data_IF_519196551709
#
_entry.id   IF_519196551709
#
_cell.length_a   1.000
_cell.length_b   1.000
_cell.length_c   1.000
_cell.angle_alpha   90.00
_cell.angle_beta   90.00
_cell.angle_gamma   90.00
#
_symmetry.space_group_name_H-M   'P 1'
#
loop_
_entity.id
_entity.type
_entity.pdbx_description
1 polymer ?
#
# COMPACT_ATOMS: atom_id res chain seq x y z
N UNK A 1 12.63 -24.92 -25.00
CA UNK A 1 11.82 -23.77 -25.24
C UNK A 1 12.14 -22.56 -26.24
N UNK A 2 13.03 -22.54 -27.05
CA UNK A 2 13.42 -21.34 -27.51
C UNK A 2 12.91 -22.21 -29.49
N UNK A 3 13.07 -23.01 -29.50
CA UNK A 3 12.40 -24.00 -31.02
C UNK A 3 10.87 -23.84 -30.39
N UNK A 4 9.86 -24.00 -29.62
CA UNK A 4 8.89 -24.33 -29.43
C UNK A 4 8.27 -22.60 -28.77
N UNK A 5 9.07 -21.49 -28.68
CA UNK A 5 8.39 -19.84 -29.01
C UNK A 5 8.31 -19.18 -30.51
N UNK A 6 9.27 -20.16 -31.21
CA UNK A 6 9.39 -19.68 -32.26
C UNK A 6 7.87 -20.92 -33.08
N UNK A 7 7.22 -21.69 -32.37
CA UNK A 7 6.43 -22.84 -33.45
C UNK A 7 5.49 -22.16 -33.43
N UNK A 8 4.46 -22.46 -34.23
CA UNK A 8 2.72 -22.62 -34.26
C UNK A 8 2.15 -22.66 -32.95
N UNK A 9 1.24 -21.49 -32.98
CA UNK A 9 0.52 -21.15 -31.66
C UNK A 9 -0.31 -22.76 -32.03
N UNK A 10 -0.49 -23.27 -32.80
CA UNK A 10 -1.56 -24.59 -32.69
C UNK A 10 -0.39 -25.34 -32.07
N UNK A 11 0.31 -25.47 -32.25
CA UNK A 11 1.55 -26.79 -31.31
C UNK A 11 1.92 -26.19 -29.96
N UNK A 12 1.94 -24.99 -29.69
CA UNK A 12 1.94 -24.51 -27.96
C UNK A 12 0.92 -24.99 -27.32
N UNK A 13 -0.62 -24.92 -27.95
CA UNK A 13 -1.52 -24.96 -27.17
C UNK A 13 -1.74 -26.37 -27.06
N UNK A 14 -1.33 -27.29 -28.01
CA UNK A 14 -1.36 -28.91 -27.72
C UNK A 14 -0.27 -29.00 -26.92
N UNK A 15 0.72 -28.24 -26.48
CA UNK A 15 2.07 -28.81 -25.38
C UNK A 15 1.79 -27.60 -24.19
N UNK A 16 0.50 -26.86 -23.81
CA UNK A 16 0.13 -26.61 -22.64
C UNK A 16 0.43 -26.63 -21.30
N UNK A 17 0.12 -28.40 -20.83
CA UNK A 17 0.53 -28.93 -19.76
C UNK A 17 2.28 -28.35 -19.51
N UNK A 18 2.44 -29.27 -20.37
CA UNK A 18 3.97 -28.67 -20.66
C UNK A 18 4.38 -27.10 -20.53
N UNK A 19 4.19 -26.41 -20.71
CA UNK A 19 4.29 -24.73 -21.02
C UNK A 19 4.09 -24.57 -18.95
N UNK A 20 2.96 -25.14 -18.48
CA UNK A 20 2.52 -24.73 -17.18
C UNK A 20 3.65 -25.67 -16.34
N UNK A 21 4.22 -27.16 -16.06
CA UNK A 21 5.35 -27.47 -15.93
C UNK A 21 6.87 -26.85 -15.66
N UNK A 22 6.67 -25.89 -16.79
CA UNK A 22 7.81 -25.12 -17.91
C UNK A 22 7.94 -23.64 -16.42
N UNK A 23 6.54 -23.33 -16.31
CA UNK A 23 6.28 -22.25 -15.44
C UNK A 23 6.84 -22.58 -13.75
N UNK A 24 6.08 -23.34 -13.71
CA UNK A 24 6.94 -24.27 -12.21
C UNK A 24 8.46 -24.44 -12.06
N UNK A 25 9.04 -25.14 -13.09
CA UNK A 25 10.55 -25.03 -13.34
C UNK A 25 10.96 -23.75 -12.96
N UNK A 26 10.63 -22.75 -13.53
CA UNK A 26 10.80 -21.26 -13.73
C UNK A 26 11.22 -20.87 -11.83
N UNK A 27 10.49 -21.27 -11.24
CA UNK A 27 10.60 -20.96 -10.03
C UNK A 27 11.57 -21.29 -9.15
N UNK A 28 12.58 -22.27 -9.92
CA UNK A 28 13.82 -22.77 -9.27
C UNK A 28 14.67 -21.38 -9.13
N UNK A 29 15.73 -20.96 -8.03
CA UNK A 29 16.57 -19.78 -8.30
C UNK A 29 17.74 -20.25 -9.58
N UNK A 30 18.32 -21.39 -9.78
CA UNK A 30 18.91 -21.59 -10.74
C UNK A 30 18.45 -21.48 -12.19
N UNK A 31 17.19 -21.35 -12.72
CA UNK A 31 16.73 -21.22 -14.06
C UNK A 31 17.02 -19.99 -14.75
N UNK A 32 17.89 -20.24 -15.62
CA UNK A 32 18.21 -18.70 -16.58
C UNK A 32 16.74 -17.99 -16.87
N UNK A 33 17.29 -17.04 -17.05
CA UNK A 33 16.36 -15.93 -17.19
C UNK A 33 16.03 -15.75 -18.28
N UNK A 34 16.80 -16.30 -19.41
CA UNK A 34 16.50 -16.11 -21.41
C UNK A 34 14.91 -17.35 -20.82
N UNK A 35 15.42 -19.00 -20.18
CA UNK A 35 14.17 -19.41 -20.26
C UNK A 35 13.04 -19.06 -19.64
N UNK A 36 13.00 -18.28 -18.30
CA UNK A 36 11.57 -17.41 -17.90
C UNK A 36 11.55 -16.70 -19.16
N UNK A 37 12.01 -16.02 -19.42
CA UNK A 37 11.61 -15.06 -20.43
C UNK A 37 10.65 -15.67 -21.67
N UNK A 38 11.31 -16.44 -21.42
CA UNK A 38 10.36 -17.88 -22.99
C UNK A 38 9.58 -18.10 -22.81
N UNK A 39 9.26 -18.78 -21.34
CA UNK A 39 8.55 -19.22 -21.04
C UNK A 39 6.89 -18.29 -20.76
N UNK A 40 7.09 -16.99 -20.48
CA UNK A 40 6.33 -16.33 -20.59
C UNK A 40 6.06 -15.73 -21.19
N UNK A 41 7.19 -15.51 -22.23
CA UNK A 41 6.23 -15.09 -23.58
C UNK A 41 5.36 -16.17 -24.35
N UNK A 42 5.82 -17.17 -24.26
CA UNK A 42 4.64 -17.97 -24.58
C UNK A 42 3.26 -18.17 -23.98
N UNK A 43 3.45 -18.44 -22.14
CA UNK A 43 2.14 -17.92 -21.56
C UNK A 43 1.21 -17.38 -21.82
N UNK A 44 1.88 -16.18 -22.51
CA UNK A 44 1.18 -14.95 -22.48
C UNK A 44 0.56 -14.89 -23.94
N UNK A 45 0.67 -15.73 -25.26
CA UNK A 45 -0.04 -15.95 -26.02
C UNK A 45 -1.16 -17.00 -25.82
N UNK A 46 -0.84 -18.16 -24.75
CA UNK A 46 -2.05 -18.77 -24.95
C UNK A 46 -3.19 -18.34 -24.06
N UNK A 47 -2.27 -17.12 -23.34
CA UNK A 47 -3.80 -16.27 -22.13
C UNK A 47 -4.69 -15.96 -23.25
N UNK A 48 -4.43 -15.80 -24.59
CA UNK A 48 -5.77 -14.93 -25.23
C UNK A 48 -6.27 -15.78 -26.28
N UNK A 49 -6.08 -17.49 -26.19
CA UNK A 49 -6.59 -18.40 -26.67
C UNK A 49 -7.73 -18.97 -25.64
N UNK A 50 -7.19 -19.43 -24.17
CA UNK A 50 -7.53 -20.10 -23.86
C UNK A 50 -7.06 -19.79 -21.72
N UNK A 51 -7.60 -18.62 -21.60
CA UNK A 51 -7.06 -17.86 -20.53
C UNK A 51 -7.78 -18.81 -19.10
N UNK A 52 -8.91 -19.54 -19.37
CA UNK A 52 -9.54 -20.52 -18.23
C UNK A 52 -8.86 -21.66 -17.81
N UNK A 53 -8.71 -22.21 -18.54
CA UNK A 53 -8.03 -23.59 -18.70
C UNK A 53 -6.36 -23.24 -18.31
N UNK A 54 -5.65 -22.23 -18.89
CA UNK A 54 -4.67 -22.10 -18.37
C UNK A 54 -4.33 -21.17 -17.58
N UNK A 55 -4.79 -20.70 -16.47
CA UNK A 55 -4.86 -19.70 -15.27
C UNK A 55 -5.28 -20.54 -14.24
N UNK A 56 -6.36 -21.45 -14.50
CA UNK A 56 -6.46 -22.80 -13.57
C UNK A 56 -5.23 -23.72 -13.58
N UNK A 57 -5.01 -23.91 -14.56
CA UNK A 57 -3.81 -25.37 -14.46
C UNK A 57 -2.58 -24.76 -14.10
N UNK A 58 -2.01 -23.65 -14.05
CA UNK A 58 -0.82 -22.33 -13.94
C UNK A 58 -1.06 -22.22 -12.22
N UNK A 59 -2.36 -21.94 -11.74
CA UNK A 59 -2.18 -21.68 -10.09
C UNK A 59 -2.44 -23.22 -9.00
N UNK A 60 -2.80 -24.38 -9.84
CA UNK A 60 -3.20 -25.47 -9.45
C UNK A 60 -1.35 -25.73 -9.65
N UNK A 61 -0.73 -25.60 -10.50
CA UNK A 61 0.77 -26.24 -10.48
C UNK A 61 1.83 -25.27 -9.75
N UNK A 62 1.41 -24.25 -9.52
CA UNK A 62 2.11 -23.18 -8.44
C UNK A 62 1.97 -23.31 -6.91
N UNK A 63 0.39 -23.51 -6.57
CA UNK A 63 0.81 -24.16 -5.74
C UNK A 63 0.37 -25.15 -4.83
N UNK A 64 0.43 -25.91 -6.24
CA UNK A 64 0.48 -27.74 -5.46
C UNK A 64 -1.01 -27.56 -4.33
N UNK A 65 -2.10 -27.19 -4.71
CA UNK A 65 -3.21 -27.53 -4.60
C UNK A 65 -4.48 -27.62 -5.94
N UNK A 66 -5.63 -28.44 -5.71
CA UNK A 66 -6.43 -28.57 -6.46
C UNK A 66 -7.73 -27.09 -6.40
N UNK A 67 -7.89 -26.74 -7.37
CA UNK A 67 -8.81 -25.42 -8.00
C UNK A 67 -9.16 -25.41 -8.98
N UNK A 68 -10.84 -25.43 -8.82
CA UNK A 68 -11.62 -25.34 -10.44
C UNK A 68 -11.85 -23.72 -10.52
N UNK A 69 -12.12 -23.43 -11.58
CA UNK A 69 -12.69 -22.13 -12.17
C UNK A 69 -13.56 -21.54 -11.28
N UNK A 70 -14.60 -22.58 -10.84
CA UNK A 70 -15.58 -22.22 -9.49
C UNK A 70 -15.04 -21.26 -8.74
N UNK A 71 -13.88 -21.99 -8.14
CA UNK A 71 -13.52 -21.75 -6.55
C UNK A 71 -12.79 -21.01 -6.47
N UNK A 72 -11.73 -20.30 -7.80
CA UNK A 72 -11.13 -19.96 -8.20
C UNK A 72 -11.78 -18.25 -8.51
N UNK A 73 -13.25 -18.26 -9.09
CA UNK A 73 -13.78 -17.14 -9.43
C UNK A 73 -14.60 -16.41 -7.88
N UNK A 74 -15.04 -17.82 -7.16
CA UNK A 74 -15.49 -16.90 -5.79
C UNK A 74 -14.59 -16.33 -4.84
N UNK A 75 -13.44 -16.99 -4.84
CA UNK A 75 -12.48 -16.59 -3.87
C UNK A 75 -10.92 -16.63 -4.56
N UNK A 76 -10.54 -14.99 -5.47
CA UNK A 76 -9.31 -14.79 -6.10
C UNK A 76 -8.47 -14.67 -5.32
N UNK A 77 -8.45 -14.69 -4.07
CA UNK A 77 -7.66 -14.38 -3.04
C UNK A 77 -6.78 -16.24 -2.76
N UNK A 78 -7.49 -17.74 -2.94
CA UNK A 78 -6.48 -17.95 -3.18
C UNK A 78 -5.59 -18.40 -4.01
N UNK A 79 -5.34 -17.40 -4.96
CA UNK A 79 -4.22 -16.74 -5.96
C UNK A 79 -2.80 -17.01 -5.57
N UNK A 80 -2.75 -15.96 -4.07
CA UNK A 80 -1.79 -15.90 -3.54
C UNK A 80 -1.48 -16.91 -2.70
N UNK A 81 -1.70 -18.27 -2.66
CA UNK A 81 -1.31 -19.66 -2.01
C UNK A 81 -0.01 -20.65 -2.83
N UNK A 82 0.18 -19.27 -4.35
CA UNK A 82 0.99 -20.29 -5.02
C UNK A 82 2.30 -19.78 -4.46
N UNK A 83 3.29 -20.70 -4.64
CA UNK A 83 4.71 -20.54 -3.93
C UNK A 83 5.42 -19.34 -4.30
N UNK A 84 5.81 -18.39 -2.97
CA UNK A 84 6.35 -17.60 -2.77
C UNK A 84 7.36 -16.87 -3.73
N UNK A 85 8.02 -17.97 -4.23
CA UNK A 85 9.61 -17.54 -5.39
C UNK A 85 8.44 -16.39 -6.68
N UNK A 86 7.63 -17.58 -6.88
CA UNK A 86 6.55 -16.42 -8.02
C UNK A 86 6.61 -14.99 -8.11
N UNK A 87 6.66 -14.36 -6.77
CA UNK A 87 6.20 -13.19 -5.97
C UNK A 87 7.42 -12.27 -6.22
N UNK A 88 8.34 -13.10 -6.32
CA UNK A 88 9.87 -12.64 -6.34
C UNK A 88 10.32 -12.14 -7.76
N UNK A 89 10.13 -12.75 -8.79
CA UNK A 89 10.27 -12.66 -10.34
C UNK A 89 9.68 -12.01 -10.78
N UNK A 90 9.95 -10.64 -11.41
CA UNK A 90 8.83 -10.08 -12.24
C UNK A 90 8.46 -10.18 -13.30
N UNK A 91 9.01 -11.22 -14.39
CA UNK A 91 8.27 -12.55 -15.41
C UNK A 91 7.27 -12.93 -15.05
N UNK A 92 7.19 -13.60 -14.05
CA UNK A 92 6.37 -14.59 -13.48
C UNK A 92 5.05 -13.78 -12.15
N UNK A 93 5.12 -12.68 -11.74
CA UNK A 93 4.77 -11.60 -11.28
C UNK A 93 3.66 -10.90 -12.30
N UNK A 94 4.43 -10.43 -13.46
CA UNK A 94 3.55 -10.34 -14.90
C UNK A 94 2.41 -11.26 -14.80
N UNK A 95 2.41 -12.65 -14.98
CA UNK A 95 1.32 -13.75 -15.43
C UNK A 95 1.02 -13.40 -14.16
N UNK A 96 1.21 -13.44 -12.82
CA UNK A 96 -0.24 -13.41 -11.67
C UNK A 96 -0.52 -12.29 -11.94
N UNK A 97 -0.04 -11.42 -12.13
CA UNK A 97 -1.22 -9.84 -12.19
C UNK A 97 -2.23 -10.45 -12.93
N UNK A 98 -1.74 -10.58 -13.99
CA UNK A 98 -2.54 -10.87 -15.22
C UNK A 98 -3.91 -12.53 -15.05
N UNK A 99 -3.19 -13.21 -14.07
CA UNK A 99 -4.36 -14.16 -13.63
C UNK A 99 -5.35 -13.57 -12.80
N UNK A 100 -4.96 -12.19 -11.50
CA UNK A 100 -5.14 -11.86 -10.99
C UNK A 100 -6.26 -11.32 -11.10
N UNK A 101 -6.03 -10.30 -12.00
CA UNK A 101 -6.80 -9.71 -13.22
C UNK A 101 -8.00 -9.92 -13.44
N UNK A 102 -8.22 -11.01 -14.11
CA UNK A 102 -8.88 -11.85 -14.58
C UNK A 102 -10.17 -12.77 -13.36
N UNK A 103 -9.25 -13.40 -12.23
CA UNK A 103 -10.08 -13.75 -11.27
C UNK A 103 -11.22 -12.72 -10.41
N UNK A 104 -10.25 -11.54 -10.42
CA UNK A 104 -10.76 -10.32 -9.57
C UNK A 104 -12.09 -10.03 -10.56
N UNK A 105 -11.58 -9.59 -11.66
CA UNK A 105 -12.92 -9.19 -12.35
C UNK A 105 -14.10 -10.41 -12.68
N UNK A 106 -13.59 -11.76 -12.85
CA UNK A 106 -14.82 -12.84 -12.78
C UNK A 106 -15.45 -12.85 -11.29
N UNK A 107 -15.18 -12.72 -10.35
CA UNK A 107 -15.76 -12.89 -9.39
C UNK A 107 -16.29 -11.57 -8.89
N UNK A 108 -16.32 -10.13 -9.28
CA UNK A 108 -17.38 -9.53 -9.66
C UNK A 108 -18.15 -9.53 -10.53
N UNK A 109 -18.15 -9.48 -11.40
CA UNK A 109 -19.55 -10.27 -12.72
C UNK A 109 -19.86 -11.33 -11.81
N UNK A 110 -19.79 -12.51 -11.36
CA UNK A 110 -20.32 -13.31 -10.21
C UNK A 110 -21.09 -12.67 -9.30
N UNK A 111 -20.79 -12.04 -8.24
CA UNK A 111 -21.16 -11.04 -7.54
C UNK A 111 -22.53 -10.30 -7.98
N UNK A 112 -22.02 -9.52 -8.76
CA UNK A 112 -23.47 -9.19 -9.76
C UNK A 112 -24.34 -9.73 -10.53
N UNK A 113 -24.39 -10.88 -11.03
CA UNK A 113 -25.02 -11.74 -11.61
C UNK A 113 -26.25 -12.24 -10.36
N UNK A 114 -24.80 -12.78 -8.80
CA UNK A 114 -25.88 -13.09 -7.96
C UNK A 114 -26.88 -12.19 -7.63
N UNK A 115 -26.20 -11.02 -7.55
CA UNK A 115 -27.42 -9.71 -7.17
C UNK A 115 -28.72 -9.54 -8.07
N UNK A 116 -28.75 -9.59 -9.24
CA UNK A 116 -29.56 -9.65 -10.53
C UNK A 116 -30.17 -10.61 -9.82
N UNK A 117 -30.26 -12.04 -10.02
CA UNK A 117 -30.93 -13.24 -10.05
C UNK A 117 -31.23 -13.31 -8.06
N UNK A 118 -30.83 -12.41 -7.25
CA UNK A 118 -31.50 -12.57 -5.74
C UNK A 118 -33.06 -12.78 -5.90
N UNK A 119 -33.51 -14.17 -4.97
CA UNK A 119 -34.92 -13.69 -4.90
C UNK A 119 -35.14 -13.07 -3.65
N UNK A 120 -36.08 -12.11 -3.94
CA UNK A 120 -36.52 -10.84 -2.95
C UNK A 120 -38.27 -10.72 -2.64
N UNK A 121 -38.81 -10.45 -1.70
CA UNK A 121 -39.93 -10.64 -1.71
C UNK A 121 -40.32 -9.59 -1.48
N UNK A 122 -41.67 -9.51 -2.19
CA UNK A 122 -42.61 -8.90 -3.00
C UNK A 122 -42.53 -7.43 -2.12
N UNK A 123 -42.85 -7.67 -0.56
CA UNK A 123 -43.47 -6.68 -0.24
C UNK A 123 -42.41 -6.13 0.37
N UNK A 124 -41.18 -5.94 0.72
CA UNK A 124 -39.82 -5.45 1.05
C UNK A 124 -39.06 -5.51 -0.21
N UNK A 125 -39.25 -5.47 -1.32
CA UNK A 125 -38.38 -6.24 -2.71
C UNK A 125 -37.34 -4.54 -2.78
N UNK A 126 -37.65 -3.59 -2.54
CA UNK A 126 -36.38 -2.35 -2.94
C UNK A 126 -35.81 -1.80 -1.90
N UNK A 127 -35.93 -2.65 -0.50
CA UNK A 127 -35.21 -2.24 1.06
C UNK A 127 -34.62 -3.50 0.87
N UNK A 128 -34.64 -4.47 0.85
CA UNK A 128 -33.66 -5.78 0.79
C UNK A 128 -32.90 -5.65 -0.71
N UNK A 129 -33.27 -5.33 -1.60
CA UNK A 129 -32.26 -4.68 -3.01
C UNK A 129 -31.24 -4.46 -2.87
N UNK A 130 -31.87 -2.99 -1.87
CA UNK A 130 -30.97 -2.18 -1.50
C UNK A 130 -29.60 -2.39 -0.55
N UNK A 131 -30.19 -2.87 0.34
CA UNK A 131 -29.33 -3.74 1.57
C UNK A 131 -28.06 -5.11 0.38
N UNK A 132 -28.75 -5.85 0.08
CA UNK A 132 -27.79 -6.49 -1.00
C UNK A 132 -27.22 -6.07 -1.72
N UNK A 133 -27.46 -4.96 -2.35
CA UNK A 133 -26.48 -4.05 -3.01
C UNK A 133 -25.39 -3.44 -2.93
N UNK A 134 -25.65 -3.26 -1.31
CA UNK A 134 -24.63 -2.41 -0.39
C UNK A 134 -23.73 -3.38 0.23
N UNK A 135 -24.14 -4.71 0.59
CA UNK A 135 -23.26 -6.00 0.90
C UNK A 135 -22.44 -6.22 -0.12
N UNK A 136 -23.19 -6.16 -1.52
CA UNK A 136 -22.02 -6.52 -2.62
C UNK A 136 -21.10 -5.21 -2.90
N UNK A 137 -21.71 -4.53 -2.75
CA UNK A 137 -20.46 -3.50 -3.06
C UNK A 137 -19.08 -3.63 -1.50
N UNK A 138 -19.67 -3.94 -0.27
CA UNK A 138 -18.95 -3.73 0.68
C UNK A 138 -17.88 -5.12 0.34
N UNK A 139 -18.65 -6.14 -0.18
CA UNK A 139 -17.70 -7.32 -0.20
C UNK A 139 -16.83 -7.28 -1.24
N UNK A 140 -17.03 -6.74 -2.42
CA UNK A 140 -16.39 -6.12 -3.41
C UNK A 140 -15.02 -5.18 -3.18
N UNK A 141 -15.31 -4.46 -2.15
CA UNK A 141 -14.65 -3.33 -1.49
C UNK A 141 -13.66 -4.00 -0.76
N UNK A 142 -13.93 -5.09 0.25
CA UNK A 142 -13.48 -5.54 0.96
C UNK A 142 -11.81 -6.81 0.62
N UNK A 143 -12.13 -7.17 -0.84
CA UNK A 143 -11.91 -8.44 -1.39
C UNK A 143 -10.27 -7.40 -2.23
N UNK A 144 -10.36 -6.21 -2.52
CA UNK A 144 -10.16 -5.23 -3.48
C UNK A 144 -9.23 -4.56 -2.64
N UNK A 145 -9.59 -4.10 -1.06
CA UNK A 145 -8.52 -3.87 -0.16
C UNK A 145 -7.62 -5.10 0.08
N UNK A 146 -7.99 -5.95 0.21
CA UNK A 146 -7.27 -7.49 0.52
C UNK A 146 -6.12 -7.57 -0.68
N UNK A 147 -6.26 -7.22 -1.68
CA UNK A 147 -5.75 -7.81 -2.92
C UNK A 147 -4.61 -7.01 -2.61
N UNK A 148 -4.98 -5.42 -2.32
CA UNK A 148 -3.54 -3.84 -2.06
C UNK A 148 -2.94 -4.50 -1.08
N UNK A 149 -3.35 -5.07 -0.04
CA UNK A 149 -2.38 -4.99 1.39
C UNK A 149 -1.69 -6.43 0.65
N UNK A 150 -1.44 -7.44 0.33
CA UNK A 150 -1.12 -8.30 -0.40
C UNK A 150 0.17 -8.04 -1.17
N UNK A 151 -0.31 -7.16 -2.23
CA UNK A 151 0.19 -6.47 -2.80
C UNK A 151 1.92 -5.59 -2.51
N UNK A 152 0.88 -5.08 -1.53
CA UNK A 152 2.28 -3.92 -0.74
C UNK A 152 2.68 -5.29 0.19
N UNK A 153 2.57 -6.14 0.82
CA UNK A 153 3.15 -7.14 1.11
C UNK A 153 4.43 -7.39 0.35
N UNK A 154 3.62 -7.97 -0.56
CA UNK A 154 4.91 -8.26 -1.62
C UNK A 154 6.12 -6.76 -2.08
N UNK A 155 5.81 -6.21 -2.38
CA UNK A 155 6.57 -4.70 -2.35
C UNK A 155 7.77 -4.54 -1.22
N UNK A 156 7.12 -4.71 0.02
CA UNK A 156 8.33 -5.13 1.39
C UNK A 156 9.28 -5.82 0.95
N UNK A 157 8.51 -7.30 0.85
CA UNK A 157 9.35 -8.58 0.93
C UNK A 157 10.60 -8.41 0.20
N UNK A 158 10.34 -8.30 -1.13
CA UNK A 158 11.31 -7.68 -2.48
C UNK A 158 11.88 -6.76 -2.02
N UNK A 159 12.97 -7.09 -3.27
CA UNK A 159 14.33 -5.84 -3.17
C UNK A 159 14.20 -5.91 -4.64
N UNK A 160 13.64 -6.55 -5.82
CA UNK A 160 13.87 -6.39 -7.28
C UNK A 160 12.26 -5.00 -7.71
N UNK A 161 13.30 -4.46 -7.84
CA UNK A 161 12.36 -2.53 -8.53
C UNK A 161 11.58 -3.10 -9.64
N UNK A 162 11.56 -3.99 -10.31
CA UNK A 162 10.73 -4.40 -11.33
C UNK A 162 9.18 -4.85 -10.65
N UNK A 163 9.38 -5.61 -9.85
CA UNK A 163 8.66 -6.22 -8.92
C UNK A 163 7.71 -5.57 -8.35
N UNK A 164 8.59 -4.39 -8.12
CA UNK A 164 7.92 -3.36 -6.74
C UNK A 164 6.77 -2.51 -7.86
N UNK A 165 7.89 -2.19 -9.17
CA UNK A 165 6.85 -1.74 -10.35
C UNK A 165 5.84 -1.96 -10.79
N UNK A 166 5.98 -3.53 -11.02
CA UNK A 166 4.49 -4.35 -11.45
C UNK A 166 3.51 -4.05 -10.06
N UNK A 167 3.77 -4.74 -9.47
CA UNK A 167 3.02 -4.51 -8.29
C UNK A 167 2.25 -2.86 -7.76
N UNK A 168 2.94 -2.03 -7.65
CA UNK A 168 2.49 -0.72 -7.53
C UNK A 168 1.68 0.02 -8.98
N UNK A 169 1.88 -0.77 -10.10
CA UNK A 169 1.32 -0.46 -11.47
C UNK A 169 0.17 -1.02 -11.04
N UNK A 170 -0.17 -2.27 -10.31
CA UNK A 170 -1.21 -2.74 -10.64
C UNK A 170 -1.95 -2.12 -9.74
N UNK A 171 -1.55 -1.68 -8.43
CA UNK A 171 -2.66 -1.20 -7.31
C UNK A 171 -2.71 0.22 -8.13
N UNK A 172 -2.20 1.01 -8.83
CA UNK A 172 -2.47 2.32 -9.19
C UNK A 172 -3.52 2.49 -10.36
N UNK A 173 -3.31 1.05 -10.97
CA UNK A 173 -4.78 0.78 -11.82
C UNK A 173 -6.08 0.13 -11.10
N UNK A 174 -6.18 0.17 -9.72
CA UNK A 174 -6.57 -0.28 -8.99
C UNK A 174 -7.88 0.42 -8.52
N UNK A 175 -6.48 1.49 -8.07
CA UNK A 175 -6.95 2.95 -7.66
C UNK A 175 -7.63 3.85 -8.62
N UNK A 176 -7.54 3.74 -9.91
CA UNK A 176 -8.33 4.58 -11.04
C UNK A 176 -9.31 4.24 -11.07
N UNK A 177 -9.42 2.46 -11.27
CA UNK A 177 -10.67 2.06 -11.27
C UNK A 177 -11.70 2.48 -10.30
N UNK A 178 -11.03 2.70 -9.04
CA UNK A 178 -12.25 2.79 -7.71
C UNK A 178 -11.33 3.43 -6.97
N UNK A 179 -11.69 4.71 -7.09
CA UNK A 179 -10.77 6.12 -6.30
C UNK A 179 -11.47 5.80 -4.76
N UNK A 180 -12.11 5.33 -4.27
CA UNK A 180 -12.91 5.09 -3.00
C UNK A 180 -12.14 3.55 -2.23
N UNK A 181 -11.69 3.05 -3.10
CA UNK A 181 -10.94 2.05 -2.65
C UNK A 181 -8.90 2.21 -2.15
N UNK A 182 -8.76 3.56 -2.58
CA UNK A 182 -7.76 3.90 -2.25
C UNK A 182 -8.24 4.99 -0.83
N UNK A 183 -9.20 5.16 -0.59
CA UNK A 183 -9.37 6.26 1.17
C UNK A 183 -9.56 4.53 1.93
N UNK A 184 -10.65 3.56 1.26
CA UNK A 184 -10.68 2.32 2.28
C UNK A 184 -9.09 1.85 3.00
N UNK A 185 -8.34 1.57 1.77
CA UNK A 185 -7.34 0.83 1.95
C UNK A 185 -6.38 2.13 3.34
N UNK A 186 -6.33 3.18 2.77
CA UNK A 186 -5.61 3.88 4.17
C UNK A 186 -6.01 4.05 5.07
N UNK A 187 -7.43 4.16 5.29
CA UNK A 187 -8.26 4.16 6.65
C UNK A 187 -8.24 3.09 7.35
N UNK A 188 -8.03 1.11 6.24
CA UNK A 188 -7.46 0.17 7.33
C UNK A 188 -5.79 0.34 7.55
N UNK A 189 -5.02 1.01 6.70
CA UNK A 189 -3.76 1.44 6.93
C UNK A 189 -2.78 0.03 6.78
N UNK A 190 -1.58 0.13 6.66
CA UNK A 190 -0.89 -0.60 6.73
C UNK A 190 0.81 0.28 7.12
N UNK A 191 1.66 -0.62 6.95
CA UNK A 191 3.05 -0.53 8.02
C UNK A 191 3.63 0.79 7.76
N UNK A 192 3.77 1.80 8.24
CA UNK A 192 4.34 2.89 7.85
C UNK A 192 5.81 3.38 7.12
N UNK A 193 6.60 2.52 7.06
CA UNK A 193 7.82 2.03 6.34
C UNK A 193 7.25 1.75 4.60
N UNK A 194 6.14 1.40 4.53
CA UNK A 194 5.86 1.22 3.12
C UNK A 194 5.24 2.19 2.43
N UNK A 195 4.70 3.33 3.21
CA UNK A 195 4.51 4.78 2.85
C UNK A 195 5.42 5.33 1.57
N UNK A 196 6.26 5.23 1.67
CA UNK A 196 7.34 5.88 1.06
C UNK A 196 7.42 5.45 -0.72
N UNK A 197 7.55 3.67 -0.72
CA UNK A 197 7.63 2.93 -1.27
C UNK A 197 6.00 3.32 -2.54
N UNK A 198 5.10 3.17 -1.56
CA UNK A 198 3.72 3.11 -2.12
C UNK A 198 3.49 4.51 -3.28
N UNK A 199 3.80 5.87 -2.19
CA UNK A 199 3.68 7.21 -2.81
C UNK A 199 4.67 7.30 -3.96
N UNK A 200 5.77 6.79 -3.88
CA UNK A 200 6.91 6.53 -5.04
C UNK A 200 5.77 5.86 -6.42
N UNK A 201 5.66 4.86 -5.82
CA UNK A 201 5.59 3.57 -6.93
C UNK A 201 4.55 3.96 -7.35
N UNK A 202 2.95 4.45 -7.15
CA UNK A 202 1.66 4.33 -7.45
C UNK A 202 1.21 5.89 -7.68
N UNK A 203 1.69 6.15 -9.08
CA UNK A 203 1.35 7.69 -9.44
C UNK A 203 -0.11 8.84 -9.00
N UNK A 204 -1.63 7.34 -8.96
CA UNK A 204 -2.86 7.99 -8.45
C UNK A 204 -2.42 8.08 -6.73
N UNK A 205 -1.29 8.28 -5.80
CA UNK A 205 -1.59 8.66 -4.57
C UNK A 205 -1.61 10.15 -3.99
N UNK A 206 -1.46 10.83 -5.07
CA UNK A 206 -2.16 12.27 -5.39
C UNK A 206 -3.58 12.54 -4.76
N UNK A 207 -4.54 12.08 -4.89
CA UNK A 207 -5.92 11.72 -4.62
C UNK A 207 -5.98 11.81 -2.97
N UNK A 208 -4.59 11.01 -2.51
CA UNK A 208 -4.75 11.10 -0.77
C UNK A 208 -4.78 12.16 0.13
N UNK A 209 -4.35 13.30 -0.89
CA UNK A 209 -4.70 14.62 -0.28
C UNK A 209 -5.81 15.24 -0.54
N UNK A 210 -7.05 14.55 -1.11
CA UNK A 210 -8.56 15.00 -0.57
C UNK A 210 -9.16 14.39 0.60
N UNK A 211 -8.77 13.10 1.05
CA UNK A 211 -9.34 12.50 2.06
C UNK A 211 -8.72 12.31 3.76
N UNK A 212 -7.12 12.87 3.51
CA UNK A 212 -6.15 12.44 4.73
C UNK A 212 -6.75 13.46 6.05
N UNK A 213 -7.30 14.51 5.82
CA UNK A 213 -8.02 15.18 6.68
C UNK A 213 -9.16 14.43 7.33
N UNK A 214 -9.94 13.38 7.08
CA UNK A 214 -10.64 12.61 7.59
C UNK A 214 -9.50 11.82 8.18
N UNK A 215 -8.60 11.27 8.24
CA UNK A 215 -7.77 10.27 8.66
C UNK A 215 -7.39 11.05 9.98
N UNK A 216 -6.72 12.17 10.01
CA UNK A 216 -6.15 13.16 10.48
C UNK A 216 -7.57 13.09 12.29
N UNK A 217 -8.56 13.86 12.08
CA UNK A 217 -9.60 13.91 13.08
C UNK A 217 -9.96 12.39 13.79
N UNK A 218 -9.63 11.58 13.14
CA UNK A 218 -9.61 10.05 14.04
C UNK A 218 -9.01 9.89 15.57
N UNK A 219 -9.95 9.67 16.36
CA UNK A 219 -9.24 9.32 17.47
C UNK A 219 -7.85 8.80 17.82
N UNK A 220 -7.62 7.86 17.23
CA UNK A 220 -6.22 6.86 16.89
C UNK A 220 -5.62 7.41 16.77
N UNK A 221 -4.04 7.59 17.71
CA UNK A 221 -2.83 7.87 17.36
C UNK A 221 -2.38 7.14 16.22
N UNK A 222 -1.97 5.94 15.73
CA UNK A 222 -1.78 5.25 15.10
C UNK A 222 -2.34 5.62 13.65
N UNK A 223 -3.18 6.12 13.66
CA UNK A 223 -3.95 6.82 12.48
C UNK A 223 -3.79 8.61 12.01
N UNK A 224 -3.39 9.03 13.12
CA UNK A 224 -2.64 10.32 13.56
C UNK A 224 -1.24 9.92 12.51
N UNK A 225 -0.59 9.17 13.42
CA UNK A 225 0.98 9.38 12.54
C UNK A 225 0.45 8.64 11.31
N UNK A 226 0.41 7.72 11.12
CA UNK A 226 -0.01 7.12 9.61
C UNK A 226 -0.12 8.30 8.73
N UNK A 227 -0.91 9.22 8.73
CA UNK A 227 -1.52 10.04 8.38
C UNK A 227 -0.29 11.47 8.05
N UNK A 228 0.35 11.51 8.95
CA UNK A 228 1.08 12.63 8.82
C UNK A 228 2.44 12.12 8.52
N UNK A 229 3.00 11.08 8.19
CA UNK A 229 3.83 10.75 7.79
C UNK A 229 3.38 10.25 6.32
N UNK A 230 2.06 9.86 5.89
CA UNK A 230 1.66 10.14 3.98
C UNK A 230 1.29 11.50 3.68
N UNK A 231 1.41 12.65 4.46
CA UNK A 231 1.70 14.10 3.92
C UNK A 231 2.78 14.12 4.09
N UNK A 232 3.70 14.06 4.99
CA UNK A 232 5.12 14.38 4.69
C UNK A 232 5.41 13.59 3.15
N UNK A 233 5.11 12.44 2.93
CA UNK A 233 6.07 11.79 1.87
C UNK A 233 5.08 11.89 0.69
N UNK A 234 3.90 12.31 0.59
CA UNK A 234 2.61 13.69 -0.77
C UNK A 234 3.53 14.73 -1.02
N UNK A 235 4.14 15.29 0.41
CA UNK A 235 4.11 16.63 0.09
C UNK A 235 5.70 16.78 -0.91
N UNK A 236 6.37 15.51 -0.31
CA UNK A 236 8.02 15.19 -0.93
C UNK A 236 7.65 15.23 -2.15
N UNK A 237 6.95 14.79 -2.68
CA UNK A 237 6.61 13.67 -4.24
C UNK A 237 5.69 14.52 -4.79
N UNK A 238 4.40 15.95 -4.05
CA UNK A 238 4.37 16.28 -5.20
C UNK A 238 4.05 17.68 -4.43
N UNK A 239 4.78 18.45 -4.88
CA UNK A 239 5.11 20.03 -4.51
C UNK A 239 3.96 21.23 -5.68
N UNK A 240 2.91 20.72 -4.43
CA UNK A 240 2.03 21.64 -4.85
C UNK A 240 0.95 22.39 -3.90
N UNK A 241 0.17 23.16 -4.28
CA UNK A 241 -0.49 23.65 -2.90
C UNK A 241 -1.61 23.42 -1.83
N UNK A 242 -2.59 22.42 -2.80
CA UNK A 242 -3.10 21.46 -2.05
C UNK A 242 -2.29 20.43 -1.21
N UNK A 243 -1.16 20.65 -1.11
CA UNK A 243 0.14 19.46 -0.44
C UNK A 243 0.49 20.66 0.75
N UNK A 244 0.75 21.56 0.57
CA UNK A 244 0.82 22.56 1.67
C UNK A 244 -0.29 23.03 2.64
N UNK A 245 -1.27 23.23 2.26
CA UNK A 245 -2.63 23.18 2.83
C UNK A 245 -2.29 21.76 3.77
N UNK A 246 -2.37 21.11 3.65
CA UNK A 246 -2.39 19.72 4.38
C UNK A 246 -1.36 19.90 5.22
N UNK A 247 -0.07 20.28 5.31
CA UNK A 247 0.81 20.45 6.22
C UNK A 247 0.48 21.13 7.41
N UNK A 248 -0.06 22.72 6.87
CA UNK A 248 -0.67 23.56 7.58
C UNK A 248 -1.52 23.61 8.69
N UNK A 249 -2.68 22.40 8.40
CA UNK A 249 -3.43 21.72 8.84
C UNK A 249 -2.95 20.49 9.67
N UNK A 250 -1.69 19.83 9.36
CA UNK A 250 -1.53 19.17 10.60
C UNK A 250 -0.72 20.28 11.85
N UNK A 251 -0.09 21.20 11.28
CA UNK A 251 0.20 22.17 12.78
C UNK A 251 -0.67 22.35 13.57
N UNK A 252 -2.08 22.94 12.68
CA UNK A 252 -2.89 23.11 13.59
C UNK A 252 -3.86 22.57 14.41
N UNK A 253 -3.81 21.24 14.04
CA UNK A 253 -4.11 20.36 14.47
C UNK A 253 -3.74 19.46 15.75
N UNK A 254 -1.85 19.27 15.63
CA UNK A 254 -1.18 19.09 16.34
C UNK A 254 -0.81 19.88 17.65
N UNK A 255 -1.01 21.65 17.36
CA UNK A 255 -1.34 22.28 18.33
C UNK A 255 -2.62 22.41 19.51
N UNK A 256 -3.61 22.10 18.58
CA UNK A 256 -4.73 21.81 19.32
C UNK A 256 -4.79 20.62 20.35
N UNK A 257 -4.11 19.12 19.35
CA UNK A 257 -4.25 18.30 19.75
C UNK A 257 -2.75 18.00 21.75
N UNK A 258 -1.99 19.36 21.25
CA UNK A 258 -1.04 19.46 22.78
C UNK A 258 -1.90 20.00 23.69
N UNK A 259 -2.89 20.65 23.91
CA UNK A 259 -3.73 20.71 24.64
C UNK A 259 -4.65 20.10 24.68
N UNK A 260 -5.54 19.01 24.43
CA UNK A 260 -6.58 18.69 24.27
C UNK A 260 -6.13 16.92 24.68
N UNK A 261 -5.22 16.34 24.66
CA UNK A 261 -4.77 14.87 24.83
C UNK A 261 -3.69 15.05 26.09
N UNK A 262 -3.93 13.65 26.74
CA UNK A 262 -2.84 13.33 28.07
C UNK A 262 -1.40 13.35 27.21
N UNK A 263 -0.98 14.03 28.29
CA UNK A 263 0.65 13.99 27.76
C UNK A 263 1.38 12.74 27.55
N UNK A 264 1.12 11.62 28.03
CA UNK A 264 1.51 10.36 27.33
C UNK A 264 1.08 10.18 25.77
N UNK A 265 -0.09 10.49 25.78
CA UNK A 265 -0.61 10.06 24.32
C UNK A 265 0.14 11.40 23.14
N UNK A 266 0.28 12.44 23.45
CA UNK A 266 1.01 13.62 22.57
C UNK A 266 2.34 13.48 22.51
N UNK A 267 2.81 12.95 23.80
CA UNK A 267 4.39 12.44 23.65
C UNK A 267 5.13 11.37 22.59
N UNK A 268 4.06 10.27 22.69
CA UNK A 268 4.04 9.29 21.77
C UNK A 268 4.07 9.24 20.30
N UNK A 269 2.78 10.46 20.15
CA UNK A 269 2.46 10.88 18.89
C UNK A 269 3.81 11.77 18.11
N UNK A 270 4.10 12.64 18.59
CA UNK A 270 5.50 13.11 18.35
C UNK A 270 6.99 12.29 18.14
N UNK A 271 6.68 11.35 19.40
CA UNK A 271 7.83 10.34 18.87
C UNK A 271 7.85 10.19 17.29
N UNK A 272 6.76 9.38 16.99
CA UNK A 272 6.53 8.80 15.46
C UNK A 272 7.18 10.10 14.47
N UNK A 273 6.66 11.39 14.61
CA UNK A 273 6.29 12.14 13.91
C UNK A 273 7.53 13.17 13.74
N UNK A 274 8.17 13.99 14.21
CA UNK A 274 9.16 14.54 14.29
C UNK A 274 10.08 14.29 12.97
N UNK A 275 10.26 12.93 13.24
CA UNK A 275 11.03 13.26 11.52
C UNK A 275 10.43 13.68 10.34
N UNK A 276 9.50 13.43 9.95
CA UNK A 276 8.28 13.91 8.87
C UNK A 276 8.00 15.38 9.26
N UNK A 277 7.51 15.82 10.30
CA UNK A 277 7.70 17.26 10.61
C UNK A 277 9.26 18.04 10.47
N UNK A 278 10.27 17.46 10.25
CA UNK A 278 11.79 18.05 9.83
C UNK A 278 11.64 17.91 8.78
N UNK A 279 10.95 16.99 7.62
CA UNK A 279 11.07 17.08 6.50
C UNK A 279 9.88 17.55 5.65
N UNK A 280 8.86 18.02 6.17
CA UNK A 280 8.09 19.47 5.80
C UNK A 280 9.05 20.72 6.15
N UNK A 281 9.59 21.09 6.85
CA UNK A 281 10.40 22.26 7.14
C UNK A 281 10.66 22.48 5.94
N UNK A 282 11.86 21.50 5.33
CA UNK A 282 12.58 21.45 4.16
C UNK A 282 11.96 21.50 2.84
N UNK A 283 10.59 20.56 2.78
CA UNK A 283 10.01 20.63 1.43
C UNK A 283 9.10 22.14 1.31
N UNK A 284 8.84 22.93 2.33
CA UNK A 284 8.38 24.23 2.52
C UNK A 284 9.16 25.20 3.53
N UNK A 285 10.03 25.74 3.09
CA UNK A 285 10.49 26.67 4.07
C UNK A 285 9.77 27.78 5.27
N UNK A 286 8.65 27.90 4.81
CA UNK A 286 7.52 29.12 4.77
C UNK A 286 6.65 28.45 6.37
N UNK A 287 6.81 27.44 6.26
CA UNK A 287 5.93 26.54 7.86
C UNK A 287 7.28 26.62 8.73
N UNK A 288 8.06 26.42 8.67
CA UNK A 288 9.49 25.59 9.37
C UNK A 288 9.42 26.55 11.20
N UNK A 289 8.94 28.16 10.88
CA UNK A 289 8.96 28.75 12.03
C UNK A 289 7.53 28.20 12.71
N UNK A 290 6.89 27.51 12.27
CA UNK A 290 5.73 27.23 13.36
C UNK A 290 5.42 25.49 13.57
N UNK A 291 6.19 24.95 12.92
CA UNK A 291 6.85 23.84 13.30
C UNK A 291 8.22 23.68 14.18
N UNK A 292 9.01 24.62 14.26
CA UNK A 292 9.82 25.00 15.27
C UNK A 292 9.29 25.29 16.38
N UNK A 293 8.41 26.09 16.29
CA UNK A 293 7.88 26.97 17.93
C UNK A 293 7.14 25.85 18.36
N UNK A 294 6.54 25.13 17.38
CA UNK A 294 5.39 23.82 18.26
C UNK A 294 6.54 22.51 18.54
N UNK A 295 7.49 22.45 18.10
CA UNK A 295 8.56 21.41 18.43
C UNK A 295 9.82 21.56 19.98
N UNK A 296 9.98 22.88 20.11
CA UNK A 296 10.13 23.76 21.35
C UNK A 296 9.21 23.08 22.20
N UNK A 297 7.88 23.58 22.16
CA UNK A 297 6.54 23.56 23.10
C UNK A 297 6.83 22.10 23.66
N UNK A 298 6.99 21.14 22.67
CA UNK A 298 6.83 19.90 23.10
C UNK A 298 7.94 19.54 23.94
N UNK A 299 9.45 19.72 23.81
CA UNK A 299 10.54 19.43 24.28
C UNK A 299 10.43 20.08 26.07
N UNK A 300 10.02 21.35 26.34
CA UNK A 300 9.64 22.09 27.10
C UNK A 300 8.61 20.85 27.70
N UNK A 301 7.53 20.26 27.54
CA UNK A 301 6.47 19.33 28.16
C UNK A 301 7.27 18.59 28.40
N UNK A 302 8.21 17.79 27.61
CA UNK A 302 8.92 16.33 28.16
C UNK A 302 9.54 16.73 29.13
N UNK A 303 10.45 18.41 29.38
CA UNK A 303 11.88 18.23 30.42
C UNK A 303 10.72 18.57 31.64
N UNK A 304 9.37 18.55 31.86
CA UNK A 304 8.99 18.63 32.85
C UNK A 304 8.43 17.79 33.42
N UNK A 305 7.99 17.10 32.28
CA UNK A 305 7.82 15.40 32.60
C UNK A 305 8.51 14.83 33.55
N UNK A 306 9.69 14.68 32.74
CA UNK A 306 11.33 14.56 33.20
C UNK A 306 11.68 14.69 34.29
N UNK A 307 11.61 16.27 34.69
CA UNK A 307 11.96 16.70 35.92
C UNK A 307 10.90 15.94 37.56
N UNK A 308 9.74 15.88 36.90
CA UNK A 308 8.37 15.76 37.99
C UNK A 308 8.24 14.00 38.71
N UNK A 309 9.40 13.37 37.43
CA UNK A 309 9.53 11.68 37.17
C UNK A 309 10.90 11.88 37.90
N UNK A 310 11.55 12.61 38.60
CA UNK A 310 13.14 12.48 38.76
C UNK A 310 13.17 12.33 40.14
N UNK A 311 11.75 12.38 40.82
CA UNK A 311 11.80 11.74 42.16
C UNK A 311 11.72 10.25 42.03
N UNK A 312 11.61 8.97 41.32
CA UNK A 312 11.54 8.25 41.44
C UNK A 312 12.73 7.99 39.82
N UNK A 313 13.54 7.29 41.01
CA UNK A 313 14.67 6.79 39.76
C UNK A 313 14.46 6.07 38.53
N UNK A 314 14.11 6.58 37.18
CA UNK A 314 13.74 6.86 36.07
C UNK A 314 15.44 6.55 35.49
N UNK A 315 15.17 4.94 34.51
CA UNK A 315 16.21 4.89 33.86
C UNK A 315 17.10 6.19 32.61
N UNK A 316 17.87 5.99 32.42
CA UNK A 316 18.76 7.02 31.63
C UNK A 316 18.53 6.96 30.44
N UNK A 317 17.33 6.29 29.76
CA UNK A 317 16.54 5.45 28.50
C UNK A 317 15.51 6.44 28.59
N UNK A 318 14.72 6.89 29.18
CA UNK A 318 13.52 7.38 29.13
C UNK A 318 13.19 7.77 27.94
N UNK A 319 11.53 7.45 27.59
CA UNK A 319 10.87 7.97 26.12
C UNK A 319 11.12 9.58 25.94
N UNK A 320 11.25 10.36 26.97
CA UNK A 320 11.06 11.59 27.02
C UNK A 320 12.37 12.59 26.70
N UNK A 321 13.59 11.41 27.12
CA UNK A 321 14.66 12.44 27.11
C UNK A 321 15.41 12.04 25.52
N UNK A 322 14.89 10.98 24.95
CA UNK A 322 14.59 10.07 23.40
C UNK A 322 13.84 10.86 22.65
N UNK A 323 12.34 12.13 23.00
CA UNK A 323 12.22 13.00 21.77
C UNK A 323 12.95 14.37 21.70
N UNK A 324 13.32 14.53 23.28
CA UNK A 324 14.18 15.60 23.36
C UNK A 324 15.58 15.65 22.52
N UNK A 325 16.02 14.97 22.34
CA UNK A 325 17.52 14.38 21.40
C UNK A 325 16.69 13.87 20.53
N UNK A 326 15.59 13.52 20.01
CA UNK A 326 15.23 13.59 18.49
C UNK A 326 15.24 14.86 18.10
N UNK A 327 14.07 15.77 18.42
CA UNK A 327 13.97 17.01 18.40
C UNK A 327 15.10 18.24 17.87
N UNK A 328 15.85 18.05 18.89
CA UNK A 328 17.17 18.79 18.88
C UNK A 328 18.12 18.23 17.68
N UNK A 329 18.07 17.01 17.44
CA UNK A 329 18.58 16.90 16.27
C UNK A 329 17.81 17.19 14.82
N UNK A 330 16.79 17.23 14.49
CA UNK A 330 15.72 17.14 13.55
C UNK A 330 15.78 19.05 13.62
N UNK A 331 16.18 19.65 14.72
CA UNK A 331 16.06 21.62 14.44
C UNK A 331 18.06 21.64 13.65
N UNK A 332 18.68 20.98 14.67
CA UNK A 332 20.31 21.15 13.99
C UNK A 332 20.86 20.68 12.64
N UNK A 333 20.10 19.49 12.37
CA UNK A 333 20.04 19.32 10.86
C UNK A 333 19.62 20.00 10.13
N UNK A 334 18.73 20.89 10.20
CA UNK A 334 17.35 21.87 9.52
C UNK A 334 18.23 23.56 9.19
N UNK A 335 18.89 24.01 10.46
CA UNK A 335 19.59 24.90 10.65
C UNK A 335 20.65 24.84 9.71
N UNK A 336 21.61 23.77 9.96
CA UNK A 336 22.82 23.85 8.67
C UNK A 336 22.40 23.36 7.27
N UNK A 337 21.49 22.97 7.62
CA UNK A 337 20.76 23.05 5.72
C UNK A 337 20.02 24.28 5.10
N UNK A 338 19.80 25.25 6.34
CA UNK A 338 19.89 26.53 5.43
C UNK A 338 20.77 27.35 5.52
N UNK A 339 22.02 27.19 6.19
CA UNK A 339 22.86 27.59 5.98
C UNK A 339 23.96 27.49 5.21
N UNK A 340 23.89 26.30 4.45
CA UNK A 340 24.19 25.83 3.11
C UNK A 340 23.66 26.41 1.90
N UNK A 341 22.42 26.80 1.97
CA UNK A 341 21.38 27.00 0.51
C UNK A 341 21.47 28.81 0.68
N UNK A 342 21.57 29.22 1.74
CA UNK A 342 22.33 30.69 1.68
C UNK A 342 23.46 31.18 1.25
N UNK A 343 25.06 30.12 1.23
CA UNK A 343 25.91 30.37 0.76
C UNK A 343 26.33 29.84 -0.44
N UNK A 344 24.93 29.29 -1.03
CA UNK A 344 24.79 28.86 -2.71
C UNK A 344 24.15 30.08 -3.14
N UNK A 345 23.22 30.56 -3.06
CA UNK A 345 22.94 31.65 -3.83
C UNK A 345 23.36 33.16 -3.99
#
# INVERSE_FOLDING_TARGET
>A
MRQLEWSSLRDQVRLQPLIVSAVVASLESSTPLAFIASVTSIWKRLENIDPRHLFQDTVCACSKEKFDHAMLTEQPLLLFRCDDRLFSNGSLLSCFLDMLSFYNQASKSLLVQKLAEAPFNASNRDDQRAECDELTRAAMGAQDSAIVQLLLEICERTKDDRVRQLACGHIHQMFIADPMLSKLVHFQGYPVRLIPIAVSGIPSMHICLEFVHELLALPDINKRVFAIVLVAELSRQYKIESSFLRVELIVDILSLLMKTLPCDEILSLCMETVPSLGQMMTIFPQIAPDITHFLAQISVIAKSRMALSATVLKPRSSPERKLIDLICRTLADKAAEMSITNLAG
#
